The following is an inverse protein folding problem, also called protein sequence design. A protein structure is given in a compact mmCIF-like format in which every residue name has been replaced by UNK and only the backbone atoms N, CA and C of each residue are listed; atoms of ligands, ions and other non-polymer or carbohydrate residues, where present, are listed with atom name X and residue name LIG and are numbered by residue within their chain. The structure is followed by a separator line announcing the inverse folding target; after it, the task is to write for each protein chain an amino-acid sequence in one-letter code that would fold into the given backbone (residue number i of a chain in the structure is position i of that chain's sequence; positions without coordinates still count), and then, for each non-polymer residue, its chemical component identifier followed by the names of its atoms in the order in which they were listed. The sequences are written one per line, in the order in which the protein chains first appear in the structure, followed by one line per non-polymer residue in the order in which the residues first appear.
data_IF_812188230848
#
_entry.id   IF_812188230848
#
_cell.length_a   1.000
_cell.length_b   1.000
_cell.length_c   1.000
_cell.angle_alpha   90.00
_cell.angle_beta   90.00
_cell.angle_gamma   90.00
#
_symmetry.space_group_name_H-M   'P 1'
#
loop_
_entity.id
_entity.type
_entity.pdbx_description
1 polymer ?
#
# COMPACT_ATOMS: atom_id res chain seq x y z
N UNK A 1 -26.53 -2.39 29.94
CA UNK A 1 -25.77 -1.43 28.98
C UNK A 1 -25.85 -0.39 29.69
N UNK A 2 -27.04 0.34 30.62
CA UNK A 2 -26.84 1.41 31.46
C UNK A 2 -26.05 1.94 32.59
N UNK A 3 -25.59 0.67 32.97
CA UNK A 3 -24.50 0.93 34.20
C UNK A 3 -23.33 1.12 33.88
N UNK A 4 -22.94 0.25 32.62
CA UNK A 4 -21.48 0.67 31.71
C UNK A 4 -21.47 2.16 31.59
N UNK A 5 -22.10 2.33 31.16
CA UNK A 5 -22.19 4.11 30.91
C UNK A 5 -22.26 5.17 31.65
N UNK A 6 -23.07 4.49 33.07
CA UNK A 6 -22.95 5.34 34.06
C UNK A 6 -21.91 5.12 35.28
N UNK A 7 -20.86 4.12 34.80
CA UNK A 7 -19.70 4.06 35.63
C UNK A 7 -19.08 4.53 34.57
N UNK A 8 -18.57 4.82 33.16
CA UNK A 8 -18.19 5.41 32.49
C UNK A 8 -18.50 7.08 32.17
N UNK A 9 -19.56 7.50 32.76
CA UNK A 9 -19.84 9.00 33.26
C UNK A 9 -18.97 9.25 33.93
N UNK A 10 -18.58 8.60 35.29
CA UNK A 10 -18.22 8.97 36.73
C UNK A 10 -16.68 9.51 36.30
N UNK A 11 -15.81 8.87 34.92
CA UNK A 11 -14.72 9.16 34.48
C UNK A 11 -14.95 10.49 33.27
N UNK A 12 -16.23 11.85 33.33
CA UNK A 12 -16.02 12.58 32.66
C UNK A 12 -15.25 13.81 33.23
N UNK A 13 -14.35 13.56 34.20
CA UNK A 13 -13.56 14.81 34.71
C UNK A 13 -11.75 14.42 34.14
N UNK A 14 -11.78 12.98 32.99
CA UNK A 14 -10.49 13.38 31.98
C UNK A 14 -10.85 14.83 31.78
N UNK A 15 -9.90 15.98 31.71
CA UNK A 15 -9.28 16.62 31.34
C UNK A 15 -9.16 16.64 29.36
N UNK A 16 -10.39 16.63 28.68
CA UNK A 16 -10.34 16.41 27.35
C UNK A 16 -9.70 17.37 26.89
N UNK A 17 -8.70 18.76 27.63
CA UNK A 17 -8.08 19.64 26.94
C UNK A 17 -6.88 18.70 26.09
N UNK A 18 -7.06 19.03 24.91
CA UNK A 18 -6.00 18.78 23.79
C UNK A 18 -4.94 19.26 24.67
N UNK A 19 -3.28 18.46 24.77
CA UNK A 19 -2.33 19.08 24.75
C UNK A 19 -1.45 19.79 23.14
N UNK A 20 -1.91 20.79 23.56
CA UNK A 20 -1.26 21.59 22.38
C UNK A 20 0.27 21.18 21.85
N UNK A 21 0.90 21.14 22.71
CA UNK A 21 2.64 21.01 22.61
C UNK A 21 2.72 19.69 21.29
N UNK A 22 1.62 19.03 22.19
CA UNK A 22 1.34 17.70 21.49
C UNK A 22 0.70 17.60 19.32
N UNK A 23 -0.25 18.03 19.91
CA UNK A 23 -0.90 18.69 18.72
C UNK A 23 -0.24 19.30 17.61
N UNK A 24 0.70 20.11 17.82
CA UNK A 24 1.53 20.88 17.27
C UNK A 24 2.71 20.35 16.54
N UNK A 25 3.23 19.43 17.35
CA UNK A 25 3.88 18.62 17.21
C UNK A 25 3.84 17.28 16.18
N UNK A 26 2.38 17.00 16.70
CA UNK A 26 2.13 15.93 15.24
C UNK A 26 1.57 16.52 14.42
N UNK A 27 1.50 17.79 13.64
CA UNK A 27 1.06 18.59 12.77
C UNK A 27 2.15 18.85 11.79
N UNK A 28 3.09 19.33 12.63
CA UNK A 28 4.44 19.53 12.13
C UNK A 28 5.03 18.07 11.85
N UNK A 29 4.78 17.12 12.42
CA UNK A 29 5.46 15.80 11.94
C UNK A 29 4.70 15.39 10.71
N UNK A 30 3.10 15.91 10.45
CA UNK A 30 2.78 15.26 8.94
C UNK A 30 3.19 16.01 7.78
N UNK A 31 2.99 17.05 8.34
CA UNK A 31 3.92 18.26 6.92
C UNK A 31 5.44 17.74 6.75
N UNK A 32 6.14 17.01 7.54
CA UNK A 32 7.52 16.42 7.38
C UNK A 32 7.40 15.34 6.77
N UNK A 33 6.47 14.54 7.10
CA UNK A 33 6.32 13.61 6.77
C UNK A 33 5.50 13.63 5.29
N UNK A 34 4.64 14.30 5.24
CA UNK A 34 4.04 14.29 4.05
C UNK A 34 5.06 14.39 2.51
N UNK A 35 5.88 15.85 3.09
CA UNK A 35 7.19 16.07 1.99
C UNK A 35 8.00 14.67 1.54
N UNK A 36 8.82 14.21 3.06
CA UNK A 36 9.50 12.88 2.39
C UNK A 36 9.22 11.95 2.07
N UNK A 37 7.69 11.75 2.38
CA UNK A 37 6.78 10.21 1.21
C UNK A 37 6.55 10.73 0.00
N UNK A 38 5.82 12.13 -0.59
CA UNK A 38 5.72 12.54 -1.65
C UNK A 38 7.20 12.05 -2.53
N UNK A 39 8.01 12.76 -1.82
CA UNK A 39 9.46 12.43 -2.90
C UNK A 39 9.78 10.99 -3.08
N UNK A 40 9.63 10.38 -1.99
CA UNK A 40 9.64 8.91 -2.05
C UNK A 40 9.06 7.92 -3.10
N UNK A 41 7.47 8.22 -3.10
CA UNK A 41 6.46 7.96 -3.66
C UNK A 41 7.14 7.90 -5.58
N UNK A 42 7.22 9.67 -5.27
CA UNK A 42 7.52 10.11 -6.92
C UNK A 42 8.99 9.49 -7.13
N UNK A 43 9.95 8.86 -6.25
CA UNK A 43 11.08 8.23 -6.75
C UNK A 43 10.67 7.03 -7.15
N UNK A 44 9.89 6.13 -6.21
CA UNK A 44 9.29 4.44 -6.81
C UNK A 44 8.66 4.98 -7.74
N UNK A 45 7.96 5.69 -8.11
CA UNK A 45 6.95 5.89 -9.57
C UNK A 45 7.95 6.26 -11.21
N UNK A 46 8.77 6.71 -10.63
CA UNK A 46 10.01 6.92 -11.58
C UNK A 46 10.88 5.79 -11.84
N UNK A 47 11.17 4.95 -10.91
CA UNK A 47 12.04 3.85 -10.67
C UNK A 47 11.04 2.38 -11.62
N UNK A 48 9.59 2.64 -10.90
CA UNK A 48 8.38 1.56 -11.46
C UNK A 48 8.80 1.83 -13.34
N UNK A 49 9.14 3.01 -13.58
CA UNK A 49 8.77 3.70 -15.04
C UNK A 49 9.51 3.40 -15.79
N UNK A 50 10.91 3.75 -15.20
CA UNK A 50 12.42 3.36 -16.03
C UNK A 50 12.56 1.93 -16.11
N UNK A 51 13.00 1.37 -14.78
CA UNK A 51 13.90 -0.03 -14.49
C UNK A 51 13.01 -1.51 -15.12
N UNK A 52 12.08 -0.72 -15.91
CA UNK A 52 11.25 -1.84 -16.82
C UNK A 52 11.15 -3.19 -16.12
N UNK A 53 11.53 -3.47 -14.57
CA UNK A 53 11.47 -4.37 -14.02
C UNK A 53 10.64 -5.87 -14.17
N UNK A 54 9.23 -5.45 -14.51
CA UNK A 54 8.16 -5.99 -14.49
C UNK A 54 7.58 -6.26 -16.47
N UNK A 55 7.61 -7.84 -16.34
CA UNK A 55 7.36 -7.69 -18.28
C UNK A 55 5.89 -7.83 -17.99
N UNK A 56 4.78 -7.73 -17.39
CA UNK A 56 2.98 -7.54 -17.38
C UNK A 56 2.84 -6.28 -17.51
N UNK A 57 2.55 -5.87 -18.49
CA UNK A 57 1.68 -4.37 -18.67
C UNK A 57 0.69 -4.09 -17.31
N UNK A 58 0.19 -5.03 -17.63
CA UNK A 58 -0.95 -4.98 -16.25
C UNK A 58 -0.58 -4.34 -15.07
N UNK A 59 0.19 -5.47 -14.71
CA UNK A 59 1.14 -5.59 -13.12
C UNK A 59 1.73 -4.54 -12.49
N UNK A 60 2.44 -3.71 -13.96
CA UNK A 60 3.02 -2.46 -13.79
C UNK A 60 2.05 -1.14 -13.99
N UNK A 61 1.12 -1.91 -14.38
CA UNK A 61 -0.24 -0.44 -14.23
C UNK A 61 -0.24 -0.46 -13.03
N UNK A 62 -0.86 -0.95 -12.07
CA UNK A 62 -1.55 -1.10 -11.24
C UNK A 62 -0.83 -0.77 -10.04
N UNK A 63 0.55 -1.03 -9.90
CA UNK A 63 2.22 -0.23 -9.30
C UNK A 63 1.62 1.08 -9.58
N UNK A 64 2.13 1.21 -10.37
CA UNK A 64 1.56 3.07 -11.07
C UNK A 64 0.71 3.32 -10.69
N UNK A 65 -0.68 2.92 -10.22
CA UNK A 65 -2.00 3.58 -9.63
C UNK A 65 -1.94 3.40 -8.47
N UNK A 66 -1.70 2.35 -7.81
CA UNK A 66 -1.07 2.24 -6.52
C UNK A 66 -0.25 3.58 -5.93
N UNK A 67 0.80 4.31 -7.01
CA UNK A 67 1.64 5.21 -6.43
C UNK A 67 0.80 6.49 -6.33
N UNK A 68 0.06 6.92 -7.39
CA UNK A 68 -0.51 7.95 -7.34
C UNK A 68 -1.62 8.13 -6.29
N UNK A 69 -2.51 7.14 -5.93
CA UNK A 69 -3.10 6.84 -4.38
C UNK A 69 -2.23 7.65 -3.45
N UNK A 70 -0.62 6.31 -3.54
CA UNK A 70 -0.54 6.81 -1.84
C UNK A 70 0.10 8.12 -2.20
N UNK A 71 0.46 9.27 -3.18
CA UNK A 71 0.91 10.25 -3.31
C UNK A 71 -0.52 10.96 -2.76
N UNK A 72 -1.72 10.60 -3.14
CA UNK A 72 -3.20 11.86 -3.30
C UNK A 72 -3.56 11.30 -1.21
N UNK A 73 -3.08 10.28 -1.15
CA UNK A 73 -3.18 9.96 0.16
C UNK A 73 -2.33 10.29 1.64
N UNK A 74 -1.01 10.43 1.07
CA UNK A 74 -0.35 11.87 1.83
C UNK A 74 -0.49 12.70 1.71
N UNK A 75 -0.78 14.12 0.40
CA UNK A 75 -1.51 14.92 0.49
C UNK A 75 -2.78 15.41 1.50
N UNK A 76 -3.62 14.25 1.25
CA UNK A 76 -4.86 14.37 1.78
C UNK A 76 -4.68 14.42 3.41
N UNK A 77 -3.98 13.36 3.84
CA UNK A 77 -4.14 12.93 5.28
C UNK A 77 -2.81 14.14 5.73
N UNK A 78 -1.89 14.28 5.31
CA UNK A 78 -0.60 14.62 6.18
C UNK A 78 -0.86 16.29 5.70
N UNK A 79 -1.53 17.02 4.75
CA UNK A 79 -1.29 18.55 4.15
C UNK A 79 -2.46 18.81 4.56
N UNK A 80 -3.91 18.50 3.91
CA UNK A 80 -4.88 18.82 3.55
C UNK A 80 -6.07 18.49 4.72
N UNK A 81 -5.79 17.71 5.35
CA UNK A 81 -7.06 17.06 6.04
C UNK A 81 -6.38 17.51 7.50
N UNK A 82 -5.13 16.81 8.18
CA UNK A 82 -4.31 16.69 9.47
C UNK A 82 -5.54 16.13 10.58
N UNK A 83 -6.25 15.31 10.48
CA UNK A 83 -7.15 14.62 10.97
C UNK A 83 -6.87 14.55 12.32
N UNK A 84 -7.53 15.05 13.48
CA UNK A 84 -7.71 15.03 15.52
C UNK A 84 -8.58 14.34 15.57
N UNK A 85 -8.90 12.92 15.89
CA UNK A 85 -9.63 12.30 16.50
C UNK A 85 -10.57 12.53 17.38
N UNK A 86 -11.45 12.94 18.11
CA UNK A 86 -12.20 12.89 19.04
C UNK A 86 -12.06 12.26 20.07
N UNK A 87 -11.89 12.23 21.35
CA UNK A 87 -12.25 10.92 22.26
C UNK A 87 -12.68 11.67 23.31
N UNK A 88 -14.26 11.10 24.04
CA UNK A 88 -14.41 9.87 23.47
C UNK A 88 -15.80 9.67 22.07
N UNK A 89 -15.91 11.04 21.49
CA UNK A 89 -16.55 11.27 20.74
C UNK A 89 -16.66 10.73 18.94
N UNK A 90 -17.27 10.04 19.02
CA UNK A 90 -17.36 9.77 17.35
C UNK A 90 -17.27 11.10 16.12
N UNK A 91 -15.96 11.16 15.71
CA UNK A 91 -15.71 12.57 15.42
C UNK A 91 -14.44 13.07 15.58
N UNK A 92 -13.92 14.02 14.65
CA UNK A 92 -12.68 14.86 14.49
C UNK A 92 -13.15 16.09 14.15
N UNK A 93 -11.42 16.59 14.35
CA UNK A 93 -11.49 18.08 13.81
C UNK A 93 -10.31 18.13 12.73
N UNK A 94 -9.97 19.01 11.99
CA UNK A 94 -8.68 19.14 10.73
C UNK A 94 -8.42 20.20 11.46
N UNK A 95 -6.62 20.48 10.75
CA UNK A 95 -5.30 21.39 11.10
C UNK A 95 -5.21 21.38 9.92
N UNK A 96 -5.63 21.06 8.82
CA UNK A 96 -4.68 20.60 7.66
C UNK A 96 -5.27 21.91 6.79
N UNK A 97 -4.92 22.17 5.20
CA UNK A 97 -5.28 23.47 4.67
C UNK A 97 -6.93 23.50 4.28
N UNK A 98 -7.32 22.40 4.40
CA UNK A 98 -8.97 22.19 4.05
C UNK A 98 -9.71 23.03 5.24
N UNK A 99 -9.24 22.83 6.66
CA UNK A 99 -10.05 23.52 7.52
C UNK A 99 -9.22 24.57 7.28
N UNK A 100 -8.07 25.18 7.72
CA UNK A 100 -8.07 26.37 7.86
C UNK A 100 -7.93 27.65 6.85
N UNK A 101 -7.80 26.87 5.16
CA UNK A 101 -7.57 27.85 4.52
C UNK A 101 -9.10 28.08 3.42
N UNK A 102 -9.30 26.54 3.37
CA UNK A 102 -11.01 26.72 2.74
C UNK A 102 -12.01 26.30 3.46
N UNK A 103 -12.48 26.38 4.38
CA UNK A 103 -12.91 26.04 5.39
C UNK A 103 -14.59 24.76 4.83
N UNK A 104 -13.78 23.75 4.35
CA UNK A 104 -14.26 22.55 3.27
C UNK A 104 -14.79 21.80 5.07
N UNK A 105 -16.06 21.45 5.18
CA UNK A 105 -16.54 20.63 6.22
C UNK A 105 -16.06 19.63 6.79
N UNK A 106 -15.48 19.25 7.62
CA UNK A 106 -14.88 17.83 7.69
C UNK A 106 -15.15 16.77 7.82
N UNK A 107 -16.60 16.61 7.71
CA UNK A 107 -17.10 15.13 6.69
C UNK A 107 -16.59 15.03 5.44
N UNK A 108 -16.70 15.71 4.74
CA UNK A 108 -16.14 15.47 3.48
C UNK A 108 -14.93 15.99 3.00
N UNK A 109 -14.18 16.45 3.87
CA UNK A 109 -12.57 15.73 4.09
C UNK A 109 -12.80 14.36 3.84
N UNK A 110 -13.33 14.13 5.10
CA UNK A 110 -13.28 12.41 5.80
C UNK A 110 -13.96 11.41 4.39
N UNK A 111 -15.01 11.63 3.69
CA UNK A 111 -15.37 11.36 2.78
C UNK A 111 -14.30 11.06 1.36
N UNK A 112 -13.76 12.33 0.88
CA UNK A 112 -12.59 11.91 0.50
C UNK A 112 -11.27 10.89 0.87
N UNK A 113 -11.40 11.13 2.65
CA UNK A 113 -9.75 10.23 2.92
C UNK A 113 -10.52 8.46 2.60
N UNK A 114 -12.35 8.44 3.03
CA UNK A 114 -12.12 7.07 2.65
C UNK A 114 -12.19 6.37 1.12
N UNK A 115 -12.79 7.87 0.33
CA UNK A 115 -12.65 7.01 -0.91
C UNK A 115 -10.83 6.71 -1.35
N UNK A 116 -10.11 7.77 -0.78
CA UNK A 116 -8.54 7.32 -1.47
C UNK A 116 -7.95 6.40 -0.43
N UNK A 117 -8.19 5.88 0.50
CA UNK A 117 -8.27 4.73 1.11
C UNK A 117 -8.78 3.68 0.63
N UNK A 118 -9.70 3.48 0.22
CA UNK A 118 -10.67 2.54 -0.88
C UNK A 118 -10.12 2.39 -2.23
N UNK A 119 -9.68 2.93 -2.66
CA UNK A 119 -8.92 3.13 -3.66
C UNK A 119 -7.59 2.50 -3.71
N UNK A 120 -6.92 2.98 -2.72
CA UNK A 120 -5.50 2.21 -2.49
C UNK A 120 -5.53 0.92 -2.26
N UNK A 121 -6.94 0.11 -1.21
CA UNK A 121 -6.76 -1.25 -0.99
C UNK A 121 -7.26 -1.97 -2.65
N UNK A 122 -8.11 -1.64 -3.76
CA UNK A 122 -8.70 -1.47 -4.63
C UNK A 122 -7.22 -2.06 -5.47
N UNK A 123 -6.22 -0.73 -5.40
CA UNK A 123 -5.21 -1.06 -6.19
C UNK A 123 -4.14 -1.90 -5.87
N UNK A 124 -4.28 -2.02 -4.71
CA UNK A 124 -3.26 -2.76 -3.84
C UNK A 124 -3.77 -4.81 -4.42
N UNK A 125 -4.79 -5.01 -4.28
CA UNK A 125 -5.75 -6.35 -4.85
C UNK A 125 -5.59 -6.71 -5.80
N UNK A 126 -5.89 -5.55 -7.32
CA UNK A 126 -5.46 -5.51 -8.32
C UNK A 126 -3.71 -6.01 -8.51
N UNK A 127 -3.28 -5.22 -8.14
CA UNK A 127 -1.89 -5.41 -8.52
C UNK A 127 -1.24 -7.50 -7.43
N UNK A 128 -2.25 -7.36 -6.84
CA UNK A 128 -1.79 -8.90 -6.73
C UNK A 128 -2.44 -10.23 -7.24
N UNK A 129 -3.54 -9.78 -8.22
CA UNK A 129 -4.67 -10.32 -9.16
C UNK A 129 -3.58 -10.30 -10.35
N UNK A 130 -3.37 -9.13 -11.33
CA UNK A 130 -2.75 -9.26 -12.40
C UNK A 130 -1.03 -10.42 -12.15
N UNK A 131 -0.63 -9.88 -11.20
CA UNK A 131 0.46 -10.94 -10.76
C UNK A 131 0.00 -12.05 -10.70
N UNK A 132 -0.75 -12.69 -9.89
CA UNK A 132 -1.63 -14.23 -10.05
C UNK A 132 -2.10 -14.93 -11.38
N UNK A 133 -3.17 -13.39 -12.36
CA UNK A 133 -2.97 -13.87 -13.96
C UNK A 133 -2.09 -14.33 -14.48
N UNK A 134 -0.63 -13.20 -14.30
CA UNK A 134 0.39 -13.52 -15.07
C UNK A 134 1.56 -15.03 -15.09
N UNK A 135 0.94 -14.95 -13.45
CA UNK A 135 1.61 -17.07 -13.49
C UNK A 135 0.54 -17.99 -13.95
N UNK A 136 -0.41 -17.70 -14.19
CA UNK A 136 -1.44 -18.94 -14.81
C UNK A 136 -1.12 -18.90 -15.81
N UNK A 137 0.10 -20.01 -16.58
CA UNK A 137 -0.29 -20.64 -17.94
C UNK A 137 -1.08 -21.43 -18.17
N UNK A 138 -2.42 -20.55 -18.88
CA UNK A 138 -3.29 -21.12 -19.82
C UNK A 138 -4.38 -21.55 -18.98
N UNK A 139 -4.38 -22.03 -18.00
CA UNK A 139 -5.23 -23.01 -16.67
C UNK A 139 -6.68 -22.04 -16.96
N UNK A 140 -7.69 -22.92 -16.45
CA UNK A 140 -8.58 -22.85 -16.06
C UNK A 140 -9.23 -21.44 -15.56
N UNK A 141 -8.69 -21.00 -14.64
CA UNK A 141 -9.06 -19.95 -13.78
C UNK A 141 -7.91 -18.61 -14.10
N UNK A 142 -7.19 -18.34 -15.23
CA UNK A 142 -7.29 -17.47 -16.48
C UNK A 142 -8.22 -16.54 -16.48
N UNK A 143 -8.48 -15.42 -16.67
CA UNK A 143 -9.52 -14.80 -16.68
C UNK A 143 -8.99 -13.92 -18.52
N UNK A 144 -10.03 -14.21 -19.16
CA UNK A 144 -9.56 -13.22 -20.40
C UNK A 144 -10.00 -12.00 -19.55
N UNK A 145 -9.63 -10.82 -21.01
CA UNK A 145 -9.19 -9.35 -20.27
C UNK A 145 -10.90 -8.68 -20.43
N UNK A 146 -11.54 -9.23 -20.86
CA UNK A 146 -13.03 -8.62 -20.72
C UNK A 146 -13.53 -9.03 -19.31
N UNK A 147 -13.50 -10.08 -18.20
CA UNK A 147 -13.40 -10.67 -17.40
C UNK A 147 -12.60 -10.00 -16.44
N UNK A 148 -11.61 -9.65 -16.98
CA UNK A 148 -10.59 -8.67 -15.83
C UNK A 148 -11.28 -7.32 -15.79
N UNK A 149 -11.35 -7.23 -16.93
CA UNK A 149 -11.76 -5.67 -16.80
C UNK A 149 -12.77 -5.26 -15.36
N UNK A 150 -13.85 -5.98 -16.21
CA UNK A 150 -14.82 -6.18 -15.14
C UNK A 150 -14.93 -5.99 -13.77
N UNK A 151 -13.87 -7.14 -13.26
CA UNK A 151 -13.51 -7.47 -11.91
C UNK A 151 -12.74 -5.94 -11.61
N UNK A 152 -12.20 -5.52 -12.40
CA UNK A 152 -11.37 -4.59 -12.16
C UNK A 152 -12.26 -3.16 -11.55
N UNK A 153 -13.31 -2.60 -12.41
CA UNK A 153 -14.57 -2.08 -12.45
C UNK A 153 -15.51 -2.61 -11.04
N UNK A 154 -15.84 -3.74 -10.59
CA UNK A 154 -16.45 -4.48 -9.86
C UNK A 154 -15.39 -4.02 -8.30
N UNK A 155 -13.98 -4.42 -8.54
CA UNK A 155 -13.69 -4.08 -7.27
C UNK A 155 -13.36 -2.85 -6.75
N UNK A 156 -13.21 -1.44 -7.65
CA UNK A 156 -13.04 -0.27 -7.30
C UNK A 156 -14.70 0.34 -7.04
N UNK A 157 -15.83 0.18 -7.52
CA UNK A 157 -17.03 0.15 -7.63
C UNK A 157 -17.22 -0.25 -5.61
N UNK A 158 -17.14 -1.75 -5.50
CA UNK A 158 -17.39 -1.86 -4.17
C UNK A 158 -16.49 -1.15 -3.15
N UNK A 159 -15.48 -1.40 -3.34
CA UNK A 159 -14.46 -0.51 -1.88
C UNK A 159 -15.15 1.16 -2.06
N UNK A 160 -15.76 1.57 -3.09
CA UNK A 160 -15.85 3.29 -3.22
C UNK A 160 -17.53 3.39 -2.24
N UNK A 161 -17.84 1.67 -2.30
CA UNK A 161 -19.00 2.33 -2.02
C UNK A 161 -19.57 2.97 -0.43
N UNK A 162 -18.17 2.31 0.52
CA UNK A 162 -17.99 3.05 1.83
C UNK A 162 -18.40 4.93 1.88
N UNK A 163 -17.53 5.49 1.12
CA UNK A 163 -17.53 6.66 1.13
C UNK A 163 -18.43 7.58 0.61
N UNK A 164 -19.33 6.89 -0.35
CA UNK A 164 -20.68 6.91 -0.91
C UNK A 164 -21.58 7.10 0.28
N UNK A 165 -21.46 5.96 1.15
CA UNK A 165 -22.35 5.24 2.27
C UNK A 165 -22.29 6.52 3.67
N UNK A 166 -21.22 6.97 3.96
CA UNK A 166 -20.78 7.89 4.82
C UNK A 166 -21.13 9.48 4.33
N UNK A 167 -20.65 9.81 2.85
CA UNK A 167 -21.53 11.23 2.52
C UNK A 167 -23.22 11.21 3.17
N UNK A 168 -23.46 10.07 3.19
CA UNK A 168 -25.09 10.54 4.25
C UNK A 168 -24.96 10.35 5.56
N UNK A 169 -24.17 10.41 6.47
CA UNK A 169 -24.06 9.96 7.39
C UNK A 169 -24.15 11.32 8.28
N UNK A 170 -23.81 12.51 7.65
CA UNK A 170 -23.57 13.71 8.40
C UNK A 170 -25.02 14.00 9.39
N UNK A 171 -24.78 14.68 10.65
CA UNK A 171 -25.70 15.30 11.41
C UNK A 171 -25.47 16.58 11.32
N UNK A 172 -26.83 17.29 11.02
CA UNK A 172 -26.99 18.78 11.13
C UNK A 172 -26.37 19.61 11.68
N UNK A 173 -25.63 20.91 11.91
CA UNK A 173 -25.37 21.31 13.25
C UNK A 173 -25.76 21.35 14.23
N UNK A 174 -26.75 21.31 14.20
CA UNK A 174 -28.32 21.88 15.82
C UNK A 174 -27.40 20.68 16.44
N UNK A 175 -27.70 19.38 15.78
CA UNK A 175 -27.67 17.94 16.83
C UNK A 175 -25.95 17.82 17.00
N UNK A 176 -25.24 18.15 16.16
CA UNK A 176 -23.60 18.33 16.81
C UNK A 176 -23.54 19.07 17.76
N UNK A 177 -24.02 20.07 18.04
CA UNK A 177 -24.10 21.34 18.67
C UNK A 177 -24.93 20.68 19.92
N UNK A 178 -26.13 20.44 19.97
CA UNK A 178 -26.84 19.45 21.44
C UNK A 178 -26.06 18.37 21.46
N UNK A 179 -25.00 17.76 20.71
CA UNK A 179 -24.35 16.68 21.61
C UNK A 179 -23.58 16.55 22.36
N UNK A 180 -22.52 17.78 21.41
CA UNK A 180 -21.77 18.09 22.30
C UNK A 180 -22.15 18.80 23.73
N UNK A 181 -23.08 20.12 23.87
CA UNK A 181 -23.89 20.38 25.24
C UNK A 181 -24.17 19.29 25.99
N UNK A 182 -24.53 18.60 25.50
CA UNK A 182 -25.83 17.76 26.60
C UNK A 182 -24.94 16.59 26.72
N UNK A 183 -24.22 15.90 25.99
CA UNK A 183 -23.44 14.53 26.25
C UNK A 183 -21.94 14.52 26.12
N UNK A 184 -21.04 15.55 25.59
CA UNK A 184 -19.60 15.73 25.76
C UNK A 184 -19.35 17.17 26.22
N UNK A 185 -19.75 17.83 26.97
CA UNK A 185 -19.62 19.26 27.50
C UNK A 185 -18.24 19.75 27.58
N UNK A 186 -17.23 18.50 28.20
CA UNK A 186 -15.54 18.89 28.05
C UNK A 186 -14.78 19.00 26.48
N UNK A 187 -15.86 18.66 25.13
CA UNK A 187 -15.59 19.01 24.13
C UNK A 187 -16.03 20.38 23.46
N UNK A 188 -16.85 21.17 24.40
CA UNK A 188 -17.45 22.41 23.56
C UNK A 188 -16.53 23.39 23.27
N UNK A 189 -15.02 23.26 23.51
CA UNK A 189 -14.32 24.37 23.38
C UNK A 189 -14.33 24.07 21.87
N UNK A 190 -14.38 23.21 21.03
CA UNK A 190 -14.18 22.87 19.50
C UNK A 190 -15.00 23.64 18.95
N UNK A 191 -16.08 23.72 18.80
CA UNK A 191 -17.02 24.35 18.90
C UNK A 191 -16.68 26.24 18.15
N UNK A 192 -15.49 26.62 19.66
CA UNK A 192 -15.73 27.95 19.72
C UNK A 192 -13.94 28.09 19.02
N UNK A 193 -13.16 27.32 18.73
CA UNK A 193 -12.19 27.55 18.35
C UNK A 193 -12.22 27.82 16.48
N UNK A 194 -13.44 27.80 15.84
CA UNK A 194 -13.32 27.86 14.14
C UNK A 194 -12.71 26.76 13.54
N UNK A 195 -12.19 25.53 14.16
CA UNK A 195 -12.07 24.71 13.19
C UNK A 195 -12.75 24.03 12.59
N UNK A 196 -12.54 23.60 11.69
CA UNK A 196 -13.83 22.54 10.69
C UNK A 196 -14.08 20.82 11.80
N UNK A 197 -15.31 20.59 12.48
CA UNK A 197 -15.28 19.63 12.84
C UNK A 197 -16.36 19.01 12.44
N UNK A 198 -16.21 17.56 12.83
CA UNK A 198 -17.28 16.24 12.39
C UNK A 198 -17.87 15.58 13.61
N UNK A 199 -18.80 15.56 13.92
CA UNK A 199 -19.32 14.89 15.36
C UNK A 199 -20.58 13.69 14.34
N UNK A 200 -20.37 12.28 14.56
CA UNK A 200 -21.03 11.18 14.02
C UNK A 200 -22.10 10.57 15.60
N UNK A 201 -23.14 10.43 15.25
CA UNK A 201 -24.40 9.93 16.49
C UNK A 201 -24.24 8.02 15.78
N UNK A 202 -24.86 7.12 16.68
CA UNK A 202 -25.27 6.41 16.50
C UNK A 202 -26.28 6.05 15.52
N UNK A 203 -26.66 6.26 14.32
CA UNK A 203 -27.80 6.24 13.68
C UNK A 203 -28.01 5.04 12.47
N UNK A 204 -28.68 5.13 11.64
CA UNK A 204 -29.02 3.89 10.55
C UNK A 204 -27.63 4.25 10.06
N UNK A 205 -27.34 5.23 9.36
CA UNK A 205 -26.01 5.58 8.55
C UNK A 205 -24.52 4.96 9.20
N UNK A 206 -24.73 5.08 10.25
CA UNK A 206 -23.21 5.00 10.91
C UNK A 206 -23.54 3.07 10.85
N UNK A 207 -24.76 2.77 11.67
CA UNK A 207 -24.53 1.48 11.17
C UNK A 207 -24.70 0.37 10.25
N UNK A 208 -25.31 1.20 8.59
CA UNK A 208 -24.47 0.13 7.32
C UNK A 208 -23.38 1.10 6.97
N UNK A 209 -22.82 1.60 7.25
CA UNK A 209 -21.08 1.92 7.36
C UNK A 209 -20.05 1.13 7.88
N UNK A 210 -20.63 0.72 8.85
CA UNK A 210 -19.42 -0.11 10.21
C UNK A 210 -20.11 -1.44 9.43
N UNK A 211 -21.50 -1.51 9.09
CA UNK A 211 -21.88 -2.88 8.43
C UNK A 211 -20.97 -3.37 6.81
N UNK A 212 -20.89 -2.14 6.21
CA UNK A 212 -19.92 -2.32 4.85
C UNK A 212 -18.69 -2.20 4.79
N UNK A 213 -17.87 -1.94 6.06
CA UNK A 213 -16.41 -1.95 6.68
C UNK A 213 -16.59 -3.67 6.76
N UNK A 214 -17.16 -4.15 7.73
CA UNK A 214 -17.39 -5.18 8.35
C UNK A 214 -17.13 -6.19 6.67
N UNK A 215 -18.42 -6.29 6.28
CA UNK A 215 -18.26 -6.90 4.55
C UNK A 215 -16.83 -6.76 3.95
N UNK A 216 -16.52 -5.60 3.63
CA UNK A 216 -15.67 -5.67 3.03
C UNK A 216 -14.51 -5.98 3.12
N UNK A 217 -14.21 -5.73 4.84
CA UNK A 217 -12.82 -6.39 5.86
C UNK A 217 -12.86 -8.16 5.30
N UNK A 218 -13.99 -8.98 5.58
CA UNK A 218 -14.37 -10.19 5.45
C UNK A 218 -13.95 -10.28 3.76
N UNK A 219 -14.56 -9.36 3.17
CA UNK A 219 -14.38 -9.73 1.68
C UNK A 219 -12.52 -9.89 1.35
N UNK A 220 -11.61 -8.91 1.28
CA UNK A 220 -10.52 -8.29 0.99
C UNK A 220 -9.70 -9.47 2.31
N UNK A 221 -10.05 -9.79 3.20
CA UNK A 221 -9.16 -11.13 3.73
C UNK A 221 -9.66 -12.49 3.45
N UNK A 222 -10.74 -13.04 2.91
CA UNK A 222 -11.10 -13.86 1.60
C UNK A 222 -10.27 -13.79 0.46
N UNK A 223 -9.93 -12.60 -0.13
CA UNK A 223 -9.10 -12.56 -1.42
C UNK A 223 -7.94 -12.57 -1.05
N UNK A 224 -7.21 -12.11 0.09
CA UNK A 224 -6.13 -12.46 0.67
C UNK A 224 -5.54 -13.96 0.21
N UNK A 225 -6.91 -14.46 1.59
CA UNK A 225 -6.65 -16.11 1.63
C UNK A 225 -6.38 -16.35 0.04
N UNK A 226 -7.26 -16.06 -0.53
CA UNK A 226 -7.29 -16.73 -1.89
C UNK A 226 -6.10 -16.96 -2.52
N UNK A 227 -5.30 -15.54 -2.85
CA UNK A 227 -4.42 -15.30 -3.32
C UNK A 227 -3.16 -16.18 -2.72
N UNK A 228 -3.04 -16.04 -1.37
CA UNK A 228 -2.30 -16.95 -0.95
C UNK A 228 -2.34 -18.57 -1.10
N UNK A 229 -3.08 -18.51 -1.19
CA UNK A 229 -3.52 -20.34 -1.38
C UNK A 229 -2.76 -20.48 -3.08
N UNK A 230 -3.69 -19.66 -3.82
CA UNK A 230 -2.94 -19.99 -5.24
C UNK A 230 -1.74 -19.70 -5.84
N UNK A 231 -1.11 -18.79 -4.80
CA UNK A 231 0.48 -18.29 -4.77
C UNK A 231 1.21 -19.29 -4.29
N UNK A 232 0.62 -20.35 -3.54
CA UNK A 232 1.25 -21.49 -2.91
C UNK A 232 1.09 -22.41 -3.74
N UNK A 233 0.48 -22.81 -4.21
CA UNK A 233 -0.51 -23.95 -5.22
C UNK A 233 0.24 -23.88 -6.65
N UNK A 234 0.64 -22.74 -7.00
CA UNK A 234 1.34 -22.45 -8.37
C UNK A 234 2.61 -22.48 -7.89
N UNK A 235 3.51 -21.96 -7.20
CA UNK A 235 4.61 -22.46 -6.78
C UNK A 235 5.13 -23.65 -6.33
N UNK A 236 4.13 -24.74 -5.88
CA UNK A 236 4.22 -26.29 -5.96
C UNK A 236 4.15 -26.30 -6.95
N UNK A 237 3.52 -26.36 -7.35
CA UNK A 237 2.79 -26.98 -9.22
C UNK A 237 4.42 -26.48 -9.77
N UNK A 238 4.89 -25.69 -9.96
CA UNK A 238 6.07 -24.89 -10.94
C UNK A 238 7.17 -25.86 -10.07
N UNK A 239 7.36 -26.26 -9.00
CA UNK A 239 8.49 -27.04 -7.90
C UNK A 239 8.63 -28.34 -9.04
N UNK A 240 7.13 -29.05 -8.50
CA UNK A 240 7.32 -30.22 -9.31
C UNK A 240 7.36 -30.44 -10.92
N UNK A 241 7.33 -29.67 -11.98
CA UNK A 241 7.39 -28.84 -13.37
C UNK A 241 9.18 -29.02 -13.39
N UNK A 242 9.62 -28.25 -12.45
CA UNK A 242 10.92 -28.35 -12.60
C UNK A 242 11.85 -29.56 -12.67
N UNK A 243 11.01 -29.88 -11.12
CA UNK A 243 11.95 -31.45 -11.05
C UNK A 243 11.89 -32.75 -11.78
N UNK A 244 10.58 -32.68 -12.31
CA UNK A 244 10.47 -33.62 -13.69
C UNK A 244 11.15 -33.46 -14.54
N UNK A 245 11.61 -32.10 -15.22
CA UNK A 245 12.22 -31.34 -16.41
C UNK A 245 13.56 -31.52 -16.39
N UNK A 246 14.17 -31.88 -15.05
CA UNK A 246 15.52 -32.21 -14.76
C UNK A 246 16.10 -33.60 -15.75
N UNK A 247 15.36 -34.68 -16.28
CA UNK A 247 15.59 -35.21 -17.25
C UNK A 247 15.92 -35.43 -18.72
N UNK A 248 15.02 -34.28 -19.10
CA UNK A 248 15.11 -33.34 -20.45
C UNK A 248 16.44 -32.76 -20.76
N UNK A 249 17.23 -32.60 -21.35
CA UNK A 249 18.35 -31.78 -21.97
C UNK A 249 17.82 -31.18 -23.49
N UNK A 250 16.89 -31.31 -23.66
CA UNK A 250 16.61 -31.12 -25.32
C UNK A 250 16.22 -30.17 -25.33
N UNK A 251 15.41 -29.19 -24.31
CA UNK A 251 14.18 -28.09 -25.29
C UNK A 251 15.00 -26.81 -25.21
N UNK A 252 16.18 -26.48 -25.68
CA UNK A 252 16.62 -25.58 -25.63
C UNK A 252 16.41 -23.89 -26.09
N UNK A 253 15.23 -23.94 -27.24
CA UNK A 253 14.52 -23.28 -27.29
C UNK A 253 13.22 -22.27 -27.61
N UNK A 254 12.15 -23.31 -26.97
CA UNK A 254 11.28 -22.09 -26.14
C UNK A 254 11.31 -21.93 -24.74
N UNK A 255 12.67 -22.77 -24.40
CA UNK A 255 13.27 -23.00 -23.06
C UNK A 255 13.34 -20.94 -22.53
N UNK A 256 13.72 -20.15 -23.65
CA UNK A 256 13.78 -18.64 -23.25
C UNK A 256 12.74 -17.83 -22.38
N UNK A 257 11.81 -17.72 -22.99
CA UNK A 257 10.60 -17.25 -22.65
C UNK A 257 9.82 -17.81 -21.41
N UNK A 258 9.66 -19.02 -21.14
CA UNK A 258 9.05 -19.96 -19.76
C UNK A 258 10.18 -19.90 -19.09
N UNK A 259 11.63 -20.18 -19.03
CA UNK A 259 12.36 -20.11 -18.36
C UNK A 259 12.72 -18.87 -17.68
N UNK A 260 12.66 -17.31 -18.66
CA UNK A 260 12.85 -16.15 -17.81
C UNK A 260 11.23 -16.21 -16.79
N UNK A 261 10.21 -16.60 -16.98
CA UNK A 261 8.88 -16.36 -16.80
C UNK A 261 8.99 -17.22 -15.07
N UNK A 262 9.47 -18.75 -15.21
CA UNK A 262 9.85 -19.60 -14.15
C UNK A 262 10.72 -18.73 -13.05
N UNK A 263 11.88 -18.67 -14.07
CA UNK A 263 13.05 -17.81 -12.77
C UNK A 263 12.58 -16.59 -12.11
N UNK A 264 11.48 -16.18 -12.79
CA UNK A 264 11.21 -14.38 -12.28
C UNK A 264 10.15 -14.78 -11.37
N UNK A 265 9.06 -15.87 -12.06
CA UNK A 265 8.23 -16.53 -10.51
C UNK A 265 8.76 -17.31 -9.06
N UNK A 266 10.03 -17.81 -9.46
CA UNK A 266 11.16 -18.34 -8.34
C UNK A 266 12.07 -17.31 -7.87
N UNK A 267 11.98 -16.21 -8.56
CA UNK A 267 13.06 -15.47 -8.02
C UNK A 267 12.41 -14.93 -6.42
N UNK A 268 12.97 -15.46 -5.39
CA UNK A 268 12.83 -14.87 -3.96
C UNK A 268 12.38 -13.21 -4.05
N UNK A 269 13.26 -12.20 -4.33
CA UNK A 269 13.62 -10.76 -3.97
C UNK A 269 11.86 -10.30 -4.00
N UNK A 270 11.22 -11.22 -5.56
CA UNK A 270 10.25 -10.58 -6.16
C UNK A 270 8.97 -11.43 -5.21
N UNK A 271 8.90 -12.56 -4.90
CA UNK A 271 7.65 -13.26 -3.93
C UNK A 271 7.72 -12.10 -2.96
N UNK A 272 9.33 -11.84 -1.87
CA UNK A 272 9.30 -10.85 -0.58
C UNK A 272 8.63 -9.69 -0.93
N UNK A 273 8.45 -9.16 -2.40
CA UNK A 273 8.25 -7.72 -2.68
C UNK A 273 6.85 -7.83 -2.54
N UNK A 274 5.89 -8.75 -2.82
CA UNK A 274 4.74 -9.25 -2.41
C UNK A 274 4.20 -9.39 -1.18
N UNK A 275 4.86 -9.65 -0.34
CA UNK A 275 4.50 -10.30 1.45
C UNK A 275 4.80 -8.89 1.46
N UNK A 276 5.47 -8.19 1.83
CA UNK A 276 5.65 -6.84 2.01
C UNK A 276 5.07 -6.05 1.87
N UNK A 277 4.70 -5.76 0.28
CA UNK A 277 3.26 -4.76 0.40
C UNK A 277 2.09 -5.28 1.64
N UNK A 278 1.65 -6.59 1.08
CA UNK A 278 0.76 -6.72 2.09
C UNK A 278 1.01 -6.79 3.62
N UNK A 279 2.11 -6.72 3.94
CA UNK A 279 2.58 -6.68 5.65
C UNK A 279 2.37 -5.40 6.20
N UNK A 280 3.04 -4.39 4.94
CA UNK A 280 3.76 -2.92 5.12
C UNK A 280 1.76 -2.24 4.76
N UNK A 281 0.75 -2.80 4.49
CA UNK A 281 -0.52 -2.39 4.36
C UNK A 281 -1.00 -2.72 5.77
N UNK A 282 -1.29 -4.47 6.09
CA UNK A 282 -1.46 -5.02 7.42
C UNK A 282 -1.06 -4.05 8.73
N UNK A 283 0.27 -3.66 8.48
CA UNK A 283 0.93 -3.33 10.41
C UNK A 283 0.17 -1.54 10.05
N UNK A 284 0.43 -0.84 8.55
CA UNK A 284 0.45 0.76 8.91
C UNK A 284 -0.79 1.02 8.49
N UNK A 285 -2.20 0.35 7.87
CA UNK A 285 -3.15 0.81 7.73
C UNK A 285 -4.32 0.03 8.57
N UNK A 286 -3.88 -1.45 8.33
CA UNK A 286 -5.41 -2.14 9.38
C UNK A 286 -5.05 -1.92 11.06
N UNK A 287 -4.08 -2.36 11.45
CA UNK A 287 -3.63 -2.06 13.01
C UNK A 287 -3.90 -0.45 13.26
N UNK A 288 -3.38 0.71 12.67
CA UNK A 288 -3.70 1.82 12.80
C UNK A 288 -5.05 2.22 13.01
N UNK A 289 -6.05 1.25 12.01
CA UNK A 289 -7.23 1.57 11.85
C UNK A 289 -8.46 0.74 12.89
N UNK A 290 -7.81 -0.44 13.36
CA UNK A 290 -8.24 -0.98 14.30
C UNK A 290 -8.23 -0.45 15.71
N UNK A 291 -6.97 0.27 16.15
CA UNK A 291 -6.83 1.26 16.78
C UNK A 291 -7.48 2.28 16.71
N UNK A 292 -7.69 3.28 15.69
CA UNK A 292 -8.58 3.74 15.63
C UNK A 292 -10.19 3.78 15.61
N UNK A 293 -10.70 2.72 15.82
CA UNK A 293 -11.63 1.45 16.03
C UNK A 293 -12.50 1.46 17.40
N UNK A 294 -10.83 0.83 18.06
CA UNK A 294 -11.28 0.55 19.03
C UNK A 294 -11.12 1.50 20.55
N UNK A 295 -10.60 2.95 19.97
CA UNK A 295 -10.62 3.98 20.75
C UNK A 295 -11.98 5.12 20.63
N UNK A 296 -12.55 4.82 19.83
CA UNK A 296 -13.96 5.13 19.38
C UNK A 296 -14.85 4.22 19.99
N UNK A 297 -14.37 3.37 20.46
CA UNK A 297 -15.31 2.35 22.07
C UNK A 297 -15.01 3.27 23.33
N UNK A 298 -14.06 4.29 23.39
CA UNK A 298 -13.28 4.40 24.76
C UNK A 298 -12.70 3.71 25.41
N UNK A 299 -12.27 2.80 24.69
CA UNK A 299 -10.56 2.13 25.21
C UNK A 299 -9.48 3.04 25.44
N UNK A 300 -9.37 3.49 24.48
CA UNK A 300 -8.24 4.12 24.29
C UNK A 300 -7.50 5.56 24.65
N UNK A 301 -7.12 5.65 25.23
CA UNK A 301 -6.17 7.28 25.13
C UNK A 301 -6.74 8.19 23.82
N UNK A 302 -6.73 9.53 23.65
CA UNK A 302 -6.62 10.36 22.80
C UNK A 302 -4.98 9.89 22.23
N UNK A 303 -3.86 10.11 22.87
CA UNK A 303 -2.20 10.00 22.18
C UNK A 303 -2.28 9.07 21.43
N UNK A 304 -3.06 7.51 21.84
CA UNK A 304 -2.79 6.49 20.64
C UNK A 304 -3.57 6.77 19.17
N UNK A 305 -4.58 7.18 19.53
CA UNK A 305 -5.81 7.54 18.42
C UNK A 305 -4.54 8.25 17.23
N UNK A 306 -4.16 9.15 18.08
CA UNK A 306 -3.28 10.42 17.18
C UNK A 306 -1.89 9.82 16.59
N UNK A 307 -1.14 9.03 17.64
CA UNK A 307 0.07 8.14 17.17
C UNK A 307 -0.28 7.32 15.94
N UNK A 308 -1.45 6.60 15.79
CA UNK A 308 -1.85 5.76 14.84
C UNK A 308 -2.16 6.21 13.16
N UNK A 309 -2.98 7.57 13.56
CA UNK A 309 -2.86 9.06 12.30
C UNK A 309 -1.54 8.48 12.25
N UNK A 310 -0.60 9.34 12.66
CA UNK A 310 0.66 9.68 12.78
C UNK A 310 1.41 8.88 11.67
N UNK A 311 1.34 7.05 12.51
CA UNK A 311 1.44 5.89 12.13
C UNK A 311 1.45 5.65 10.02
N UNK A 312 0.27 5.96 9.97
CA UNK A 312 -0.72 5.53 9.09
C UNK A 312 -0.10 6.26 8.07
N UNK A 313 -0.02 8.05 8.44
CA UNK A 313 0.80 8.66 7.49
C UNK A 313 1.97 8.40 6.88
N UNK A 314 2.57 7.65 7.83
CA UNK A 314 4.35 7.33 7.53
C UNK A 314 3.91 5.80 6.56
N UNK A 315 3.15 5.33 6.52
CA UNK A 315 2.72 3.93 5.52
C UNK A 315 3.25 4.05 4.28
N UNK A 316 3.08 5.03 3.80
CA UNK A 316 3.60 5.13 2.05
C UNK A 316 5.09 4.95 1.72
N UNK A 317 5.98 6.28 3.17
CA UNK A 317 7.04 6.19 2.77
C UNK A 317 8.14 4.93 2.92
N UNK A 318 7.45 4.58 3.89
CA UNK A 318 7.92 2.80 4.63
C UNK A 318 7.99 1.67 3.42
N UNK A 319 6.72 1.94 3.02
CA UNK A 319 6.08 0.92 1.99
C UNK A 319 7.23 1.15 0.48
N UNK A 320 7.22 2.58 0.34
CA UNK A 320 8.69 2.80 -1.07
C UNK A 320 9.73 2.59 -0.71
N UNK A 321 10.34 2.91 0.54
CA UNK A 321 11.68 2.84 0.82
C UNK A 321 12.09 1.31 0.85
N UNK A 322 10.92 0.53 1.88
CA UNK A 322 11.39 -1.03 2.16
C UNK A 322 11.35 -1.76 0.48
N UNK A 323 10.40 -1.37 -1.01
CA UNK A 323 10.03 -2.16 -2.17
C UNK A 323 11.50 -1.47 -3.08
N UNK A 324 12.19 -0.42 -2.75
CA UNK A 324 13.09 0.42 -3.19
C UNK A 324 14.29 -0.65 -3.22
N UNK A 325 14.42 -0.38 -1.84
CA UNK A 325 15.91 -1.21 -1.47
C UNK A 325 15.93 -2.81 -1.44
N UNK A 326 14.56 -3.28 -1.59
CA UNK A 326 14.60 -4.77 -1.45
C UNK A 326 14.56 -5.03 -2.86
N UNK A 327 14.30 -4.35 -3.91
CA UNK A 327 14.31 -4.56 -5.24
C UNK A 327 16.01 -4.46 -5.80
N UNK A 328 16.70 -5.47 -6.49
CA UNK A 328 17.96 -5.15 -6.21
C UNK A 328 18.45 -4.15 -7.88
N UNK A 329 17.16 -4.57 -8.78
CA UNK A 329 17.17 -3.36 -10.21
C UNK A 329 16.97 -2.06 -10.01
N UNK A 330 15.97 -1.96 -9.09
CA UNK A 330 15.79 -0.36 -8.92
C UNK A 330 17.25 -0.14 -7.76
N UNK A 331 17.66 -0.66 -7.16
CA UNK A 331 18.95 -0.23 -6.23
C UNK A 331 20.08 -0.17 -7.57
N UNK A 332 20.03 -1.02 -8.37
CA UNK A 332 21.29 -1.10 -9.50
C UNK A 332 21.16 0.00 -10.38
N UNK A 333 19.50 0.63 -11.09
CA UNK A 333 18.93 1.97 -11.91
C UNK A 333 19.82 3.12 -11.16
N UNK A 334 19.34 2.93 -9.89
CA UNK A 334 19.54 4.30 -8.64
C UNK A 334 20.92 4.65 -8.57
N UNK A 335 21.97 3.27 -8.58
CA UNK A 335 23.29 3.72 -8.28
C UNK A 335 24.03 4.20 -9.71
N UNK A 336 23.41 3.55 -10.78
CA UNK A 336 23.69 4.27 -12.13
C UNK A 336 23.39 5.59 -12.30
N UNK A 337 22.14 6.00 -12.35
CA UNK A 337 22.04 7.62 -11.97
C UNK A 337 22.79 8.56 -10.93
N UNK A 338 23.26 8.20 -9.28
CA UNK A 338 23.89 9.15 -8.71
C UNK A 338 25.25 9.08 -9.09
N UNK A 339 26.23 7.86 -9.41
CA UNK A 339 27.14 8.24 -10.43
C UNK A 339 27.18 8.69 -11.31
N UNK A 340 26.62 8.15 -12.39
CA UNK A 340 26.24 9.54 -13.70
C UNK A 340 26.26 10.76 -12.79
N UNK A 341 25.39 11.59 -12.12
CA UNK A 341 25.71 12.70 -11.75
C UNK A 341 26.72 13.02 -10.67
N UNK A 342 27.55 12.53 -10.12
CA UNK A 342 28.94 12.60 -9.04
C UNK A 342 29.94 12.63 -10.03
N UNK A 343 29.99 11.76 -11.52
CA UNK A 343 31.08 12.08 -12.22
C UNK A 343 30.95 12.79 -13.52
N UNK A 344 29.88 13.97 -13.71
CA UNK A 344 29.97 14.53 -14.54
C UNK A 344 30.49 14.13 -15.93
N UNK A 345 30.30 12.90 -16.22
CA UNK A 345 30.35 11.98 -17.44
C UNK A 345 29.36 11.60 -17.86
N UNK A 346 28.64 11.53 -19.21
CA UNK A 346 28.18 10.78 -19.81
C UNK A 346 28.52 9.40 -20.27
N UNK A 347 28.77 8.38 -19.31
CA UNK A 347 29.34 7.04 -18.91
C UNK A 347 28.17 6.13 -19.79
N UNK A 348 28.22 6.44 -21.41
CA UNK A 348 27.63 5.22 -21.82
C UNK A 348 28.53 3.66 -21.85
N UNK A 349 27.87 3.22 -20.70
CA UNK A 349 28.05 1.70 -20.48
C UNK A 349 27.29 1.00 -21.56
N UNK A 350 27.98 0.76 -22.53
CA UNK A 350 27.16 -0.47 -23.74
C UNK A 350 27.66 -1.76 -22.88
N UNK A 351 26.78 -2.56 -22.97
CA UNK A 351 26.49 -3.69 -22.84
C UNK A 351 27.01 -4.76 -23.55
N UNK A 352 28.38 -5.18 -23.54
CA UNK A 352 29.31 -5.93 -24.62
C UNK A 352 28.92 -7.24 -23.87
N UNK A 353 27.64 -7.70 -24.36
CA UNK A 353 28.05 -9.66 -24.39
C UNK A 353 28.97 -10.39 -24.87
N UNK A 354 30.32 -10.28 -24.34
CA UNK A 354 31.56 -10.91 -24.50
C UNK A 354 31.20 -12.29 -24.11
N UNK A 355 30.63 -12.90 -24.92
CA UNK A 355 30.90 -14.50 -24.54
C UNK A 355 32.12 -15.27 -25.34
N UNK A 356 32.48 -15.38 -23.22
CA UNK A 356 33.56 -16.27 -23.12
C UNK A 356 33.19 -17.37 -23.29
N UNK A 357 33.78 -18.25 -24.00
CA UNK A 357 33.92 -19.54 -24.76
C UNK A 357 35.51 -20.41 -23.62
N UNK A 358 34.80 -20.90 -22.41
CA UNK A 358 36.08 -21.20 -22.03
C UNK A 358 35.83 -23.34 -22.45
N UNK A 359 37.40 -23.41 -23.48
CA UNK A 359 37.11 -24.96 -23.33
C UNK A 359 37.72 -25.89 -22.25
N UNK A 360 36.83 -26.36 -21.90
CA UNK A 360 37.51 -27.18 -20.74
C UNK A 360 37.70 -28.54 -21.15
N UNK A 361 39.02 -28.99 -21.33
CA UNK A 361 39.45 -30.53 -21.80
C UNK A 361 39.32 -31.01 -20.40
N UNK A 362 38.68 -32.24 -20.29
CA UNK A 362 38.56 -33.18 -19.36
C UNK A 362 39.11 -34.62 -20.21
N UNK A 363 40.05 -34.97 -19.48
CA UNK A 363 41.24 -35.99 -20.17
C UNK A 363 40.39 -37.18 -18.88
N UNK A 364 38.94 -37.75 -20.00
CA UNK A 364 39.00 -39.33 -18.79
C UNK A 364 39.43 -40.22 -20.06
N UNK A 365 41.02 -41.37 -19.18
CA UNK A 365 41.28 -41.97 -19.63
C UNK A 365 41.17 -42.89 -20.39
N UNK A 366 40.00 -43.34 -21.85
CA UNK A 366 40.07 -43.69 -22.74
C UNK A 366 39.61 -42.83 -24.24
N UNK A 367 39.10 -41.77 -23.86
CA UNK A 367 38.38 -41.02 -25.03
C UNK A 367 38.91 -39.25 -24.61
N UNK A 368 38.91 -38.93 -25.44
CA UNK A 368 39.51 -37.41 -26.10
C UNK A 368 38.15 -36.99 -26.54
N UNK A 369 37.20 -36.59 -25.08
CA UNK A 369 35.92 -35.46 -25.35
C UNK A 369 35.78 -34.26 -25.04
N UNK A 370 36.24 -33.78 -26.25
CA UNK A 370 36.07 -31.87 -25.82
C UNK A 370 34.57 -31.55 -25.46
N UNK A 371 34.75 -30.94 -23.72
CA UNK A 371 33.27 -30.10 -23.76
C UNK A 371 33.36 -29.22 -23.68
N UNK A 372 32.60 -28.27 -24.50
CA UNK A 372 32.65 -26.61 -25.07
C UNK A 372 31.35 -26.23 -23.83
N UNK A 373 31.74 -25.69 -22.60
CA UNK A 373 30.55 -25.58 -21.76
C UNK A 373 31.03 -23.78 -22.00
N UNK A 374 29.37 -23.23 -22.38
CA UNK A 374 29.12 -21.66 -22.72
C UNK A 374 29.15 -21.65 -21.25
N UNK A 375 29.98 -20.44 -20.65
CA UNK A 375 28.93 -20.32 -19.57
C UNK A 375 28.84 -18.77 -19.34
N UNK A 376 27.90 -17.85 -19.78
CA UNK A 376 27.49 -16.43 -19.96
C UNK A 376 28.16 -15.48 -18.77
N UNK A 377 29.43 -15.10 -18.89
CA UNK A 377 30.25 -14.09 -17.78
C UNK A 377 29.33 -12.93 -18.21
N UNK A 378 28.69 -11.96 -17.06
CA UNK A 378 28.40 -11.44 -17.27
C UNK A 378 29.36 -9.45 -16.73
N UNK A 379 30.20 -9.69 -18.01
CA UNK A 379 31.51 -8.70 -17.41
C UNK A 379 31.09 -7.19 -17.90
N UNK A 380 31.49 -6.09 -16.60
CA UNK A 380 31.07 -4.98 -17.08
C UNK A 380 32.33 -4.39 -17.26
N UNK A 381 32.81 -3.59 -18.47
CA UNK A 381 33.14 -2.61 -18.89
C UNK A 381 33.20 -1.35 -19.41
N UNK A 382 33.70 -0.79 -18.91
CA UNK A 382 33.93 0.83 -19.10
C UNK A 382 34.06 1.21 -20.72
N UNK A 383 33.53 2.05 -21.49
CA UNK A 383 33.71 2.00 -22.51
C UNK A 383 34.42 3.22 -23.32
N UNK A 384 35.46 2.82 -23.90
CA UNK A 384 36.96 4.23 -23.84
C UNK A 384 36.37 4.79 -24.51
#
# INVERSE_FOLDING_TARGET
MSSIIDWLSQYRYFNYTVNTDLEDFLTSYHRVIAFISIAANILHFYLIVEAKTFYTRGYRFSLLLLQVWFIALNIHLSLLSIPFPLYPLFGAYSRGLFGTHLNISFHYQMVILIFIVDECIASLLMTALFRQQSLLLGGRFKLNNIQLVLLIIALHISLAVNAFIFAFIELDLKDQHFLLSTRYPGLAWISSHGFVWAAYAWNAGSFYFILSIFFQCVFIGSFAILVVRYTIMTVRRQRKIIAKRKDVRLTMKVRRIDTLVISQACCPSIQFTRIYHMITAILFMLLPLLTIGISLFGYLPYYISWSAIAAMASHSFVNSCVIVLLNPKYMELLREKVLSLIENRPQRWEYNQRVFSFQVQRRNGNSNRTITSVIPILVLTPVE
#
